data_IF_971212809099
#
_entry.id   IF_971212809099
#
_cell.length_a   1.000
_cell.length_b   1.000
_cell.length_c   1.000
_cell.angle_alpha   90.00
_cell.angle_beta   90.00
_cell.angle_gamma   90.00
#
_symmetry.space_group_name_H-M   'P 1'
#
loop_
_entity.id
_entity.type
_entity.pdbx_description
1 polymer ?
#
# COMPACT_ATOMS: atom_id res chain seq x y z
N UNK A 1 30.03 -26.31 47.28
CA UNK A 1 29.79 -25.13 46.99
C UNK A 1 28.75 -25.00 45.55
N UNK A 2 27.69 -24.51 46.04
CA UNK A 2 26.19 -24.88 44.95
C UNK A 2 26.12 -23.75 44.16
N UNK A 3 25.37 -24.24 43.00
CA UNK A 3 25.21 -23.73 41.93
C UNK A 3 24.07 -21.90 42.33
N UNK A 4 23.96 -21.74 43.62
CA UNK A 4 23.46 -20.52 44.23
C UNK A 4 24.26 -19.26 44.50
N UNK A 5 25.89 -19.57 44.17
CA UNK A 5 27.20 -18.52 44.69
C UNK A 5 27.17 -17.62 42.93
N UNK A 6 27.39 -18.49 41.87
CA UNK A 6 27.18 -17.50 40.64
C UNK A 6 25.57 -17.03 40.57
N UNK A 7 24.57 -17.34 40.70
CA UNK A 7 23.14 -16.83 40.31
C UNK A 7 23.02 -14.99 41.07
N UNK A 8 23.64 -15.24 42.46
CA UNK A 8 24.14 -13.63 43.19
C UNK A 8 24.68 -12.62 42.38
N UNK A 9 25.83 -13.32 41.53
CA UNK A 9 27.39 -12.59 40.99
C UNK A 9 26.73 -11.64 39.79
N UNK A 10 25.97 -12.33 38.65
CA UNK A 10 24.56 -12.00 38.22
C UNK A 10 24.07 -10.88 37.89
N UNK A 11 23.05 -10.80 39.48
CA UNK A 11 22.14 -10.29 39.67
C UNK A 11 22.91 -8.63 40.10
N UNK A 12 24.04 -8.72 40.99
CA UNK A 12 25.15 -7.62 40.74
C UNK A 12 25.53 -6.97 39.74
N UNK A 13 25.73 -7.37 38.40
CA UNK A 13 26.51 -7.17 37.46
C UNK A 13 25.23 -6.24 36.69
N UNK A 14 24.09 -7.06 36.71
CA UNK A 14 23.08 -6.51 35.89
C UNK A 14 22.54 -4.81 36.78
N UNK A 15 22.51 -5.08 38.19
CA UNK A 15 22.44 -3.89 39.05
C UNK A 15 23.35 -2.24 38.57
N UNK A 16 24.63 -3.12 38.04
CA UNK A 16 25.76 -1.53 38.05
C UNK A 16 25.80 -1.47 36.64
N UNK A 17 25.09 -2.64 35.29
CA UNK A 17 24.30 -2.05 34.27
C UNK A 17 23.15 -1.51 34.09
N UNK A 18 22.49 -1.42 34.79
CA UNK A 18 20.91 -1.10 35.07
C UNK A 18 21.38 1.16 35.75
N UNK A 19 22.45 0.57 36.02
CA UNK A 19 23.09 2.18 37.01
C UNK A 19 23.63 2.87 35.76
N UNK A 20 24.12 1.73 34.49
CA UNK A 20 25.00 2.78 33.69
C UNK A 20 23.88 3.22 32.45
N UNK A 21 23.19 2.16 32.31
CA UNK A 21 22.09 2.68 31.44
C UNK A 21 20.81 4.15 31.50
N UNK A 22 21.41 4.17 32.69
CA UNK A 22 20.78 5.56 33.55
C UNK A 22 21.24 6.74 33.37
N UNK A 23 22.34 6.62 32.85
CA UNK A 23 23.36 7.43 32.51
C UNK A 23 23.25 8.37 30.57
N UNK A 24 22.41 7.61 29.85
CA UNK A 24 22.10 8.43 28.72
C UNK A 24 20.73 8.36 28.68
N UNK A 25 19.76 9.35 28.93
CA UNK A 25 19.31 10.75 28.57
C UNK A 25 18.79 11.35 29.69
N UNK A 26 19.19 12.21 30.38
CA UNK A 26 18.22 13.34 30.64
C UNK A 26 18.03 14.04 29.78
N UNK A 27 16.58 13.90 29.02
CA UNK A 27 15.94 14.75 27.96
C UNK A 27 15.35 15.77 28.28
N UNK A 28 15.81 16.94 28.65
CA UNK A 28 15.63 18.43 29.65
C UNK A 28 14.34 18.21 28.45
N UNK A 29 13.31 18.45 29.63
CA UNK A 29 11.65 18.52 29.05
C UNK A 29 12.01 20.17 28.69
N UNK A 30 11.69 20.66 27.55
CA UNK A 30 11.43 21.77 26.68
C UNK A 30 9.77 21.87 26.80
N UNK A 31 10.51 23.12 27.56
CA UNK A 31 8.90 23.82 28.13
C UNK A 31 8.37 24.57 27.11
N UNK A 32 7.22 25.43 27.51
CA UNK A 32 6.30 25.99 26.40
C UNK A 32 7.22 27.58 26.59
N UNK A 33 7.30 27.77 27.65
CA UNK A 33 8.67 29.50 27.69
C UNK A 33 9.69 29.27 26.70
N UNK A 34 10.50 28.05 26.89
CA UNK A 34 11.58 27.60 26.28
C UNK A 34 11.36 27.92 24.33
N UNK A 35 9.90 27.40 24.13
CA UNK A 35 9.85 27.54 22.44
C UNK A 35 9.24 29.17 22.21
N UNK A 36 8.74 29.52 23.40
CA UNK A 36 8.15 31.11 22.81
C UNK A 36 9.73 31.73 22.97
N UNK A 37 10.76 31.56 23.90
CA UNK A 37 11.79 32.41 23.89
C UNK A 37 12.67 32.31 22.51
N UNK A 38 12.73 30.63 22.32
CA UNK A 38 13.39 30.33 20.94
C UNK A 38 12.52 31.32 19.39
N UNK A 39 11.32 31.05 19.44
CA UNK A 39 10.51 31.78 18.45
C UNK A 39 10.96 32.92 18.25
N UNK A 40 11.07 33.45 19.90
CA UNK A 40 11.72 35.39 19.39
C UNK A 40 12.90 35.77 19.48
N UNK A 41 14.25 34.60 20.08
CA UNK A 41 15.32 34.83 19.21
C UNK A 41 15.48 34.91 17.85
N UNK A 42 14.72 33.91 17.48
CA UNK A 42 14.20 33.83 15.33
C UNK A 42 13.59 35.02 14.84
N UNK A 43 13.22 35.65 15.77
CA UNK A 43 12.36 36.84 15.41
C UNK A 43 10.93 36.06 14.74
N UNK A 44 9.94 35.64 14.97
CA UNK A 44 9.34 34.78 15.07
C UNK A 44 7.83 34.87 16.26
N UNK A 45 6.56 35.47 15.81
CA UNK A 45 5.46 35.31 16.78
C UNK A 45 5.63 34.23 17.73
N UNK A 46 5.17 34.92 19.25
CA UNK A 46 4.82 33.99 19.87
C UNK A 46 3.74 32.98 19.47
N UNK A 47 3.07 33.46 18.94
CA UNK A 47 1.37 32.56 18.70
C UNK A 47 1.72 31.24 17.29
N UNK A 48 3.14 31.67 16.66
CA UNK A 48 3.14 30.94 15.18
C UNK A 48 3.61 29.60 15.66
N UNK A 49 2.92 28.82 14.91
CA UNK A 49 3.24 27.57 15.03
C UNK A 49 4.36 26.89 14.70
N UNK A 50 5.59 25.77 15.10
CA UNK A 50 6.90 25.39 14.84
C UNK A 50 6.67 23.73 14.61
N UNK A 51 6.89 23.18 13.25
CA UNK A 51 6.90 22.05 13.42
C UNK A 51 8.36 21.23 12.90
N UNK A 52 8.64 20.20 13.24
CA UNK A 52 9.68 19.56 12.42
C UNK A 52 9.54 18.03 11.63
N UNK A 53 10.03 18.15 10.56
CA UNK A 53 9.83 16.92 9.53
C UNK A 53 11.15 16.30 9.70
N UNK A 54 11.12 15.19 10.29
CA UNK A 54 12.54 14.60 9.91
C UNK A 54 12.39 13.09 8.73
N UNK A 55 12.78 13.27 7.80
CA UNK A 55 12.56 12.49 6.64
C UNK A 55 12.44 13.32 5.34
N UNK A 56 12.97 12.34 3.92
CA UNK A 56 12.32 12.71 2.86
C UNK A 56 11.09 12.61 2.08
N UNK A 57 9.97 11.80 2.60
CA UNK A 57 8.63 11.31 2.30
C UNK A 57 7.52 12.46 2.18
N UNK A 58 8.13 13.37 2.80
CA UNK A 58 6.34 14.04 3.09
C UNK A 58 6.56 15.24 3.10
N UNK A 59 6.74 15.39 1.41
CA UNK A 59 7.07 16.93 1.45
C UNK A 59 5.48 17.77 1.54
N UNK A 60 4.45 17.43 0.77
CA UNK A 60 3.08 17.59 1.00
C UNK A 60 2.68 17.86 2.20
N UNK A 61 3.10 17.45 3.39
CA UNK A 61 2.89 17.55 4.39
C UNK A 61 3.85 18.72 5.21
N UNK A 62 4.85 18.70 4.87
CA UNK A 62 5.48 20.47 5.04
C UNK A 62 4.98 21.20 3.82
N UNK A 63 4.76 21.47 2.97
CA UNK A 63 3.97 22.27 2.51
C UNK A 63 2.73 22.83 2.54
N UNK A 64 2.09 21.62 3.15
CA UNK A 64 0.79 22.38 3.73
C UNK A 64 0.75 23.09 5.27
N UNK A 65 1.75 22.60 6.21
CA UNK A 65 2.28 23.16 7.07
C UNK A 65 2.23 24.75 7.11
N UNK A 66 3.51 25.09 5.51
CA UNK A 66 3.91 26.07 5.56
C UNK A 66 2.77 26.82 5.32
N UNK A 67 1.79 26.23 4.40
CA UNK A 67 0.76 27.17 3.95
C UNK A 67 -0.45 27.36 4.96
N UNK A 68 -0.83 26.72 5.92
CA UNK A 68 -0.95 27.15 7.20
C UNK A 68 -0.44 28.12 8.48
N UNK A 69 0.77 28.54 7.70
CA UNK A 69 1.61 29.87 8.94
C UNK A 69 2.57 28.75 9.40
N UNK A 70 2.49 27.67 9.36
CA UNK A 70 3.66 27.14 10.23
C UNK A 70 5.27 27.59 9.90
N UNK A 71 6.03 27.38 10.86
CA UNK A 71 7.22 27.27 10.72
C UNK A 71 8.10 25.97 10.87
N UNK A 72 8.82 25.81 9.46
CA UNK A 72 10.14 24.21 9.23
C UNK A 72 10.78 24.85 10.30
N UNK A 73 11.51 24.33 11.46
CA UNK A 73 12.37 23.94 12.07
C UNK A 73 13.32 22.98 11.41
N UNK A 74 14.23 23.22 10.73
CA UNK A 74 14.86 22.51 10.13
C UNK A 74 16.34 22.05 11.10
N UNK A 75 16.77 22.34 11.67
CA UNK A 75 18.15 22.13 12.86
C UNK A 75 17.63 20.93 13.39
N UNK A 76 17.37 19.71 13.41
CA UNK A 76 16.83 18.55 13.74
C UNK A 76 17.59 18.16 14.83
N UNK A 77 18.71 18.34 14.68
CA UNK A 77 20.36 18.39 15.69
C UNK A 77 20.67 18.61 16.65
N UNK A 78 20.32 20.26 16.31
CA UNK A 78 20.79 21.34 17.37
C UNK A 78 19.55 21.91 17.81
N UNK A 79 18.38 21.86 17.75
CA UNK A 79 17.71 22.70 18.07
C UNK A 79 16.39 21.79 18.24
N UNK A 80 15.67 20.92 19.54
CA UNK A 80 14.33 20.00 19.23
C UNK A 80 13.37 21.01 19.86
N UNK A 81 13.18 22.18 18.96
CA UNK A 81 11.82 23.08 19.51
C UNK A 81 10.58 22.77 18.13
N UNK A 82 9.93 22.49 18.55
CA UNK A 82 8.60 22.23 18.11
C UNK A 82 7.45 22.25 18.70
N UNK A 83 5.68 22.89 17.85
CA UNK A 83 4.98 22.56 18.24
C UNK A 83 4.42 21.15 18.15
N UNK A 84 5.27 20.59 16.38
CA UNK A 84 5.00 19.18 16.25
C UNK A 84 5.82 18.47 15.60
N UNK A 85 6.15 17.44 15.75
CA UNK A 85 7.61 16.53 15.32
C UNK A 85 7.12 15.24 14.62
N UNK A 86 7.49 15.52 13.36
CA UNK A 86 6.72 13.99 13.04
C UNK A 86 8.12 13.52 12.26
N UNK A 87 8.84 12.23 12.50
CA UNK A 87 10.29 11.68 12.22
C UNK A 87 9.59 10.45 11.20
N UNK A 88 9.84 10.29 10.48
CA UNK A 88 10.42 9.04 9.59
C UNK A 88 11.73 8.50 9.94
N UNK A 89 12.03 7.40 10.18
CA UNK A 89 13.53 6.86 10.73
C UNK A 89 14.44 6.17 9.64
N UNK A 90 13.64 6.87 8.22
CA UNK A 90 14.31 6.87 6.96
C UNK A 90 13.47 7.21 5.60
N UNK A 91 14.38 7.97 4.68
CA UNK A 91 14.18 8.47 3.66
C UNK A 91 13.66 7.17 2.87
N UNK A 92 13.22 6.18 3.02
CA UNK A 92 12.74 5.32 2.26
C UNK A 92 11.04 4.98 2.02
N UNK A 93 11.07 5.32 1.47
CA UNK A 93 8.84 5.26 1.44
C UNK A 93 8.68 3.88 0.69
N UNK A 94 8.58 3.21 1.62
CA UNK A 94 8.00 1.93 2.05
C UNK A 94 7.25 1.02 0.50
N UNK A 95 6.44 1.92 -0.14
CA UNK A 95 5.28 1.71 -0.65
C UNK A 95 5.80 1.32 -1.85
N UNK A 96 7.28 1.62 -1.94
CA UNK A 96 8.33 1.36 -3.00
C UNK A 96 8.92 -0.06 -3.59
N UNK A 97 8.80 -0.88 -2.52
CA UNK A 97 8.96 -2.17 -2.55
C UNK A 97 8.30 -3.22 -1.58
N UNK A 98 6.95 -2.48 -0.63
CA UNK A 98 6.52 -3.13 0.06
C UNK A 98 4.97 -2.74 -0.16
N UNK A 99 3.83 -4.18 -0.52
CA UNK A 99 2.67 -3.61 -1.36
C UNK A 99 1.75 -3.12 0.15
N UNK A 100 0.95 -2.16 0.05
CA UNK A 100 0.30 -1.43 1.35
C UNK A 100 -0.62 -2.65 2.01
N UNK A 101 -0.52 -2.69 3.25
CA UNK A 101 -0.13 -3.44 4.08
C UNK A 101 -0.79 -3.12 5.76
N UNK A 102 -2.81 -3.82 6.41
CA UNK A 102 -2.95 -3.44 7.26
C UNK A 102 -3.30 -4.33 8.28
N UNK A 103 -3.24 -4.37 9.28
CA UNK A 103 -3.20 -5.27 10.20
C UNK A 103 -4.36 -4.99 10.91
N UNK A 104 -5.81 -5.80 10.12
CA UNK A 104 -7.35 -5.23 10.21
C UNK A 104 -7.48 -5.61 11.50
N UNK A 105 -7.28 -6.37 12.44
CA UNK A 105 -7.53 -6.73 13.76
C UNK A 105 -7.44 -5.35 14.72
N UNK A 106 -6.23 -4.35 14.22
CA UNK A 106 -6.53 -3.31 14.96
C UNK A 106 -7.43 -2.18 14.47
N UNK A 107 -7.84 -1.36 15.02
CA UNK A 107 -9.62 -0.82 14.80
C UNK A 107 -9.22 0.50 13.62
N UNK A 108 -7.69 0.83 14.11
CA UNK A 108 -7.15 2.17 13.22
C UNK A 108 -6.89 1.89 11.84
N UNK A 109 -5.78 1.02 12.07
CA UNK A 109 -5.62 0.23 10.65
C UNK A 109 -6.53 -0.64 9.82
N UNK A 110 -7.88 -0.96 10.86
CA UNK A 110 -8.71 -1.49 9.93
C UNK A 110 -9.83 0.11 8.99
N UNK A 111 -9.78 0.59 10.11
CA UNK A 111 -10.55 2.19 9.61
C UNK A 111 -9.97 2.73 7.93
N UNK A 112 -8.66 2.21 7.91
CA UNK A 112 -7.51 3.15 6.66
C UNK A 112 -7.56 2.01 5.69
N UNK A 113 -7.76 0.70 6.12
CA UNK A 113 -8.01 -0.15 4.93
C UNK A 113 -8.79 -0.33 4.48
N UNK A 114 -10.34 -0.01 4.68
CA UNK A 114 -11.73 -0.07 4.58
C UNK A 114 -11.33 1.22 3.67
N UNK A 115 -10.90 2.52 3.94
CA UNK A 115 -11.04 3.81 2.83
C UNK A 115 -10.00 3.30 1.37
N UNK A 116 -8.90 2.71 2.00
CA UNK A 116 -8.10 3.02 0.98
C UNK A 116 -8.55 1.07 0.03
N UNK A 117 -9.24 0.42 0.51
CA UNK A 117 -9.85 -0.78 -0.19
C UNK A 117 -11.16 0.18 -1.56
N UNK A 118 -11.88 1.20 -0.95
CA UNK A 118 -12.55 1.92 -1.62
C UNK A 118 -12.11 2.53 -2.82
N UNK A 119 -11.03 3.33 -2.56
CA UNK A 119 -10.59 4.43 -3.22
C UNK A 119 -9.74 3.19 -4.49
N UNK A 120 -9.03 1.81 -3.89
CA UNK A 120 -8.58 1.05 -4.86
C UNK A 120 -9.89 -0.01 -5.91
N UNK A 121 -10.76 -0.22 -5.47
CA UNK A 121 -12.02 -0.03 -6.40
C UNK A 121 -13.12 1.13 -6.93
N UNK A 122 -12.43 2.26 -6.31
CA UNK A 122 -13.00 3.17 -7.60
C UNK A 122 -12.09 3.79 -8.41
N UNK A 123 -10.47 3.08 -8.12
CA UNK A 123 -9.25 2.74 -9.25
C UNK A 123 -9.59 2.00 -10.32
N UNK A 124 -9.73 0.91 -9.66
CA UNK A 124 -10.12 -0.24 -10.39
C UNK A 124 -11.68 -0.29 -11.46
N UNK A 125 -12.21 0.84 -11.36
CA UNK A 125 -13.58 0.92 -12.26
C UNK A 125 -12.90 1.74 -13.21
N UNK A 126 -11.87 2.69 -13.29
CA UNK A 126 -11.87 3.57 -13.85
C UNK A 126 -10.79 2.94 -15.27
N UNK A 127 -10.19 2.36 -14.70
CA UNK A 127 -9.14 1.27 -15.50
C UNK A 127 -9.71 0.27 -16.96
N UNK A 128 -11.05 -0.12 -15.97
CA UNK A 128 -11.57 -0.89 -17.14
C UNK A 128 -12.33 -0.32 -17.33
N UNK A 129 -12.52 0.91 -17.40
CA UNK A 129 -13.99 1.75 -18.27
C UNK A 129 -13.21 2.04 -19.52
N UNK A 130 -11.56 2.88 -19.15
CA UNK A 130 -10.70 3.36 -20.55
C UNK A 130 -10.61 1.90 -21.21
N UNK A 131 -10.41 0.37 -20.58
CA UNK A 131 -9.92 -0.35 -21.27
C UNK A 131 -11.14 -1.07 -22.17
N UNK A 132 -12.17 -0.90 -21.56
CA UNK A 132 -13.65 -1.40 -22.31
C UNK A 132 -13.37 -0.75 -23.55
N UNK A 133 -13.69 -1.45 -24.92
CA UNK A 133 -14.23 -1.30 -25.95
C UNK A 133 -16.25 -1.43 -25.79
N UNK A 134 -16.49 -0.15 -25.57
CA UNK A 134 -18.39 0.08 -25.30
C UNK A 134 -18.42 0.26 -26.97
N UNK A 135 -19.29 -0.91 -27.22
CA UNK A 135 -20.24 -1.40 -28.41
C UNK A 135 -21.02 -0.29 -28.46
N UNK A 136 -21.76 -0.07 -30.07
CA UNK A 136 -22.76 1.13 -29.71
C UNK A 136 -24.41 1.04 -28.80
N UNK A 137 -24.22 -0.47 -29.03
CA UNK A 137 -25.90 -0.86 -29.01
C UNK A 137 -25.75 -0.89 -26.87
N UNK A 138 -24.91 -1.05 -26.31
CA UNK A 138 -24.46 -1.02 -24.76
C UNK A 138 -24.84 0.58 -24.58
N UNK A 139 -24.40 1.32 -25.07
CA UNK A 139 -24.96 2.81 -25.30
C UNK A 139 -26.05 3.03 -24.65
N UNK A 140 -26.82 2.41 -25.52
CA UNK A 140 -28.39 2.57 -25.13
C UNK A 140 -28.94 1.95 -23.81
N UNK A 141 -28.50 1.35 -23.14
CA UNK A 141 -29.08 0.85 -22.12
C UNK A 141 -29.47 1.18 -20.68
N UNK A 142 -29.83 0.43 -19.87
CA UNK A 142 -29.78 1.28 -18.32
C UNK A 142 -28.66 0.94 -18.15
N UNK A 143 -27.75 -0.34 -18.10
CA UNK A 143 -26.63 -0.07 -17.58
C UNK A 143 -25.60 0.50 -17.64
N UNK A 144 -25.73 1.13 -18.84
CA UNK A 144 -24.49 1.83 -19.26
C UNK A 144 -24.42 3.39 -18.18
N UNK A 145 -25.79 3.75 -17.89
CA UNK A 145 -26.15 4.84 -17.28
C UNK A 145 -25.79 4.63 -16.01
N UNK A 146 -25.87 3.64 -15.17
CA UNK A 146 -25.46 2.90 -13.78
C UNK A 146 -23.77 3.08 -14.42
N UNK A 147 -23.23 2.95 -15.22
CA UNK A 147 -21.64 2.46 -15.41
C UNK A 147 -21.28 3.92 -15.25
N UNK A 148 -22.06 4.98 -16.19
CA UNK A 148 -21.82 6.52 -16.15
C UNK A 148 -21.33 6.73 -14.73
N UNK A 149 -22.72 6.78 -13.89
CA UNK A 149 -22.31 7.04 -12.61
C UNK A 149 -21.09 6.60 -11.77
N UNK A 150 -21.07 5.11 -11.80
CA UNK A 150 -20.04 4.53 -11.04
C UNK A 150 -18.54 4.89 -11.48
N UNK A 151 -18.31 5.46 -12.97
CA UNK A 151 -16.89 6.17 -13.24
C UNK A 151 -16.93 7.30 -12.40
N UNK A 152 -17.82 8.55 -12.70
CA UNK A 152 -18.21 9.65 -12.68
C UNK A 152 -18.16 9.96 -10.78
N UNK A 153 -18.74 9.44 -9.91
CA UNK A 153 -18.20 8.74 -8.20
C UNK A 153 -17.05 8.34 -8.21
N UNK A 154 -16.33 7.54 -9.24
CA UNK A 154 -14.73 6.97 -8.77
C UNK A 154 -14.12 8.40 -9.31
N UNK A 155 -14.28 9.07 -10.36
CA UNK A 155 -13.17 10.47 -10.67
C UNK A 155 -13.20 11.21 -9.23
N UNK A 156 -14.56 11.44 -8.40
CA UNK A 156 -14.55 12.30 -7.36
C UNK A 156 -13.60 11.73 -6.05
N UNK A 157 -13.73 10.09 -5.87
CA UNK A 157 -13.47 9.28 -4.75
C UNK A 157 -11.59 9.83 -5.27
N UNK A 158 -11.32 9.60 -6.46
CA UNK A 158 -10.27 9.72 -6.77
C UNK A 158 -9.46 11.31 -6.91
N UNK A 159 -10.37 12.57 -7.00
CA UNK A 159 -10.38 13.50 -6.78
C UNK A 159 -9.85 13.67 -5.47
N UNK A 160 -10.58 13.26 -4.62
CA UNK A 160 -10.63 13.26 -3.22
C UNK A 160 -8.93 12.47 -2.79
N UNK A 161 -8.84 11.83 -3.47
CA UNK A 161 -7.51 10.78 -2.89
C UNK A 161 -6.22 11.35 -3.27
N UNK A 162 -6.07 12.56 -4.30
CA UNK A 162 -5.15 13.39 -5.06
C UNK A 162 -5.15 14.44 -4.39
N UNK A 163 -5.75 14.72 -2.92
CA UNK A 163 -5.61 16.16 -2.03
C UNK A 163 -4.42 15.86 -1.66
N UNK A 164 -3.69 17.43 -1.68
CA UNK A 164 -2.79 17.11 -0.48
C UNK A 164 -3.74 17.48 0.60
N UNK A 165 -2.41 17.01 1.90
CA UNK A 165 -2.82 17.12 3.12
C UNK A 165 -3.77 18.62 3.78
N UNK A 166 -2.87 19.19 3.34
CA UNK A 166 -3.77 20.55 3.82
C UNK A 166 -5.20 20.76 3.86
N UNK A 167 -5.69 20.41 1.91
CA UNK A 167 -7.32 20.01 1.65
C UNK A 167 -7.58 19.10 1.96
N UNK A 168 -7.00 18.02 2.40
CA UNK A 168 -7.43 17.08 2.83
C UNK A 168 -8.31 17.41 4.69
N UNK A 169 -7.70 17.85 5.19
CA UNK A 169 -8.12 18.41 6.20
C UNK A 169 -9.12 19.10 6.30
N UNK A 170 -8.93 20.11 5.06
CA UNK A 170 -10.12 21.05 4.82
C UNK A 170 -11.31 20.28 4.87
N UNK A 171 -11.62 19.61 4.14
CA UNK A 171 -12.62 18.35 3.71
C UNK A 171 -12.95 18.01 4.85
N UNK A 172 -12.08 17.56 5.78
CA UNK A 172 -12.80 16.74 7.14
C UNK A 172 -13.38 18.02 8.32
N UNK A 173 -13.06 18.89 7.95
CA UNK A 173 -13.45 20.59 8.66
C UNK A 173 -14.70 20.44 8.35
N UNK A 174 -15.09 20.36 6.87
CA UNK A 174 -16.24 20.64 6.89
C UNK A 174 -17.61 19.06 6.97
N UNK A 175 -16.80 18.40 7.34
CA UNK A 175 -17.48 17.07 7.70
C UNK A 175 -17.84 16.03 6.64
N UNK A 176 -17.17 16.60 5.44
CA UNK A 176 -17.04 15.73 4.05
C UNK A 176 -16.48 14.61 4.17
N UNK A 177 -16.27 13.91 5.39
CA UNK A 177 -15.35 12.39 5.57
C UNK A 177 -16.67 11.49 6.16
N UNK A 178 -16.39 10.72 5.50
CA UNK A 178 -15.70 9.41 4.91
C UNK A 178 -15.68 9.97 3.09
N UNK A 179 -14.28 10.19 2.67
CA UNK A 179 -14.26 10.52 1.52
C UNK A 179 -15.38 9.89 0.35
N UNK A 180 -15.10 8.69 1.05
CA UNK A 180 -16.26 7.89 0.11
C UNK A 180 -17.62 7.85 0.71
N UNK A 181 -18.33 8.42 0.96
CA UNK A 181 -19.52 8.66 1.67
C UNK A 181 -20.59 7.41 1.79
N UNK A 182 -21.23 6.24 2.22
CA UNK A 182 -21.88 5.43 2.39
C UNK A 182 -22.91 5.33 0.80
N UNK A 183 -23.73 6.03 0.83
CA UNK A 183 -23.97 5.96 -0.68
C UNK A 183 -23.52 6.30 -1.97
N UNK A 184 -22.02 7.01 -2.01
CA UNK A 184 -21.32 7.02 -3.19
C UNK A 184 -21.03 5.17 -2.93
N UNK A 185 -20.31 4.97 -1.94
CA UNK A 185 -19.32 3.51 -1.89
C UNK A 185 -21.15 2.44 -2.34
N UNK A 186 -22.48 2.43 -2.16
CA UNK A 186 -23.43 1.91 -2.64
C UNK A 186 -23.38 1.57 -4.13
N UNK A 187 -23.34 2.79 -4.90
CA UNK A 187 -22.87 2.67 -6.28
C UNK A 187 -22.00 1.60 -6.77
N UNK A 188 -20.56 2.76 -6.15
CA UNK A 188 -19.15 1.82 -6.44
C UNK A 188 -18.93 0.27 -6.47
N UNK A 189 -19.76 -0.20 -5.30
CA UNK A 189 -19.34 -1.36 -4.40
C UNK A 189 -20.42 -2.35 -5.71
N UNK A 190 -21.68 -2.01 -6.49
CA UNK A 190 -22.00 -2.79 -6.66
C UNK A 190 -22.09 -3.36 -8.28
N UNK A 191 -22.26 -4.57 -8.87
CA UNK A 191 -22.10 -4.65 -10.58
C UNK A 191 -23.11 -3.93 -11.27
N UNK A 192 -22.37 -3.29 -11.78
CA UNK A 192 -23.39 -2.68 -13.16
C UNK A 192 -24.24 -3.00 -14.07
N UNK A 193 -24.37 -4.20 -13.88
CA UNK A 193 -25.03 -5.17 -14.62
C UNK A 193 -26.58 -5.40 -13.94
N UNK A 194 -26.12 -4.74 -12.13
CA UNK A 194 -27.64 -4.84 -11.76
C UNK A 194 -28.55 -3.76 -12.19
N UNK A 195 -29.64 -4.80 -12.85
CA UNK A 195 -30.60 -3.53 -13.26
C UNK A 195 -31.89 -3.27 -12.30
N UNK A 196 -31.97 -4.55 -10.88
CA UNK A 196 -32.89 -4.19 -9.96
C UNK A 196 -32.16 -3.01 -8.99
N UNK A 197 -31.08 -3.52 -8.69
CA UNK A 197 -30.41 -2.32 -7.80
C UNK A 197 -30.39 -0.95 -8.42
N UNK A 198 -30.07 -0.98 -9.64
CA UNK A 198 -30.16 0.28 -10.53
C UNK A 198 -31.68 1.11 -10.40
N UNK A 199 -32.85 0.12 -10.36
CA UNK A 199 -33.85 0.55 -10.74
C UNK A 199 -34.53 1.22 -8.72
N UNK A 200 -34.04 0.53 -8.04
CA UNK A 200 -34.49 0.64 -7.04
C UNK A 200 -33.80 2.13 -6.11
N UNK A 201 -32.93 2.80 -7.16
CA UNK A 201 -31.80 3.70 -6.56
C UNK A 201 -32.14 4.68 -7.38
N UNK A 202 -33.15 4.69 -8.28
CA UNK A 202 -32.77 5.91 -9.27
C UNK A 202 -32.90 7.53 -8.75
N UNK A 203 -34.04 7.27 -7.94
CA UNK A 203 -33.50 8.82 -7.06
C UNK A 203 -32.36 9.50 -6.84
N UNK A 204 -31.82 8.33 -6.16
CA UNK A 204 -30.35 8.94 -5.55
C UNK A 204 -29.36 8.96 -6.98
N UNK A 205 -29.90 8.32 -8.15
CA UNK A 205 -29.21 8.57 -9.28
C UNK A 205 -29.36 10.20 -9.82
N UNK A 206 -30.56 10.47 -9.75
CA UNK A 206 -31.04 11.55 -10.42
C UNK A 206 -30.39 12.39 -9.20
N UNK A 207 -30.34 12.34 -8.03
CA UNK A 207 -29.85 13.25 -6.70
C UNK A 207 -28.03 13.51 -7.49
N UNK A 208 -27.64 12.39 -7.71
CA UNK A 208 -26.21 13.00 -7.69
C UNK A 208 -25.84 13.21 -8.90
N UNK A 209 -26.62 12.69 -10.03
CA UNK A 209 -26.22 13.27 -11.39
C UNK A 209 -26.75 14.92 -11.96
N UNK A 210 -27.64 15.59 -10.54
CA UNK A 210 -27.97 16.59 -10.65
C UNK A 210 -27.28 18.01 -10.04
N UNK A 211 -26.99 17.35 -8.66
CA UNK A 211 -25.68 17.80 -8.03
C UNK A 211 -24.17 18.13 -8.32
N UNK A 212 -23.88 17.11 -9.74
CA UNK A 212 -22.75 17.12 -10.07
C UNK A 212 -22.19 16.84 -11.96
N UNK A 213 -23.37 15.38 -12.21
CA UNK A 213 -23.30 15.58 -13.56
C UNK A 213 -23.75 16.28 -14.84
N UNK A 214 -24.70 17.08 -14.40
CA UNK A 214 -25.61 18.16 -14.17
C UNK A 214 -24.54 19.48 -15.39
N UNK A 215 -23.23 19.38 -15.08
CA UNK A 215 -22.18 20.45 -15.30
C UNK A 215 -21.93 19.99 -16.37
N UNK A 216 -22.19 18.63 -17.16
CA UNK A 216 -21.64 18.11 -18.57
C UNK A 216 -22.60 18.37 -19.31
N UNK A 217 -22.14 18.72 -20.68
CA UNK A 217 -23.13 18.59 -21.79
C UNK A 217 -23.65 17.11 -22.36
N UNK A 218 -25.23 17.32 -22.01
CA UNK A 218 -25.43 15.91 -22.27
C UNK A 218 -24.52 15.04 -23.63
N UNK A 219 -24.73 15.53 -25.03
CA UNK A 219 -24.12 14.92 -26.29
C UNK A 219 -22.85 14.95 -25.77
N UNK A 220 -21.95 15.48 -24.68
CA UNK A 220 -20.51 15.10 -25.06
C UNK A 220 -20.23 14.47 -23.12
N UNK A 221 -20.98 14.10 -22.43
CA UNK A 221 -20.73 13.65 -21.30
C UNK A 221 -19.85 12.04 -21.53
N UNK A 222 -20.42 11.11 -22.20
CA UNK A 222 -18.80 10.32 -22.44
C UNK A 222 -17.36 10.55 -22.66
N UNK A 223 -17.52 11.54 -23.71
CA UNK A 223 -16.17 12.13 -23.82
C UNK A 223 -15.14 12.77 -22.78
N UNK A 224 -16.13 13.50 -21.84
CA UNK A 224 -15.58 14.33 -20.45
C UNK A 224 -15.35 13.53 -19.58
N UNK A 225 -16.41 12.25 -19.20
CA UNK A 225 -15.84 11.29 -18.34
C UNK A 225 -15.12 10.57 -18.64
N UNK A 226 -14.32 10.16 -20.18
CA UNK A 226 -13.39 9.47 -20.17
C UNK A 226 -11.71 10.65 -19.95
N UNK A 227 -12.59 11.73 -20.35
CA UNK A 227 -11.07 12.51 -20.26
C UNK A 227 -11.02 12.86 -19.18
N UNK A 228 -12.19 13.06 -17.50
CA UNK A 228 -11.52 12.98 -16.34
C UNK A 228 -10.87 11.99 -15.76
N UNK A 229 -11.51 10.17 -15.73
CA UNK A 229 -10.91 9.18 -15.44
C UNK A 229 -9.83 9.29 -15.89
N UNK A 230 -8.89 9.58 -17.35
CA UNK A 230 -7.74 9.51 -17.95
C UNK A 230 -6.73 10.57 -17.00
N UNK A 231 -7.60 11.75 -16.62
CA UNK A 231 -7.11 12.76 -15.87
C UNK A 231 -6.28 11.90 -14.25
N UNK A 232 -7.34 11.75 -13.52
CA UNK A 232 -6.98 11.30 -12.43
C UNK A 232 -6.14 9.76 -12.73
N UNK A 233 -6.14 9.46 -13.18
CA UNK A 233 -5.43 7.89 -13.19
C UNK A 233 -4.05 8.32 -14.03
N UNK A 234 -3.74 9.45 -14.75
CA UNK A 234 -2.57 9.80 -15.33
C UNK A 234 -1.89 10.56 -13.60
N UNK A 235 -2.72 11.32 -13.13
CA UNK A 235 -2.25 11.68 -11.91
C UNK A 235 -1.74 10.36 -10.22
N UNK A 236 -2.67 9.38 -10.67
CA UNK A 236 -2.29 8.33 -9.54
C UNK A 236 -0.95 7.39 -9.92
N UNK A 237 -1.08 7.25 -11.66
CA UNK A 237 -0.03 6.74 -11.82
C UNK A 237 1.45 7.45 -11.82
N UNK A 238 1.45 8.64 -11.82
CA UNK A 238 2.68 9.56 -11.33
C UNK A 238 2.98 9.41 -9.95
N UNK A 239 1.63 9.51 -8.54
CA UNK A 239 2.02 9.71 -7.05
C UNK A 239 2.36 8.24 -6.65
N UNK A 240 1.32 7.48 -6.93
CA UNK A 240 0.96 6.16 -6.47
C UNK A 240 2.03 5.18 -6.76
N UNK A 241 3.56 4.86 -6.24
CA UNK A 241 3.93 3.83 -6.62
C UNK A 241 3.81 2.47 -6.93
N UNK A 242 2.47 2.07 -6.17
CA UNK A 242 1.84 0.48 -6.80
C UNK A 242 0.37 1.29 -7.19
N UNK A 243 0.56 1.56 -8.24
CA UNK A 243 -0.87 1.74 -8.95
C UNK A 243 -1.02 0.81 -10.06
N UNK A 244 0.20 0.11 -10.77
CA UNK A 244 0.30 -0.79 -11.57
C UNK A 244 -0.01 -2.20 -10.91
N UNK A 245 -0.05 -1.97 -9.65
CA UNK A 245 0.04 -3.44 -8.89
C UNK A 245 -2.00 -3.44 -8.50
N UNK A 246 -2.91 -2.69 -8.81
CA UNK A 246 -4.62 -2.35 -8.83
C UNK A 246 -5.04 -2.74 -10.05
N UNK A 247 -6.08 -3.61 -10.65
CA UNK A 247 -6.68 -3.60 -11.44
C UNK A 247 -8.00 -4.44 -11.22
N UNK A 248 -8.56 -4.99 -10.39
CA UNK A 248 -9.65 -5.45 -10.02
C UNK A 248 -10.36 -5.57 -8.44
N UNK A 249 -8.68 -4.77 -7.71
CA UNK A 249 -8.73 -4.24 -6.49
C UNK A 249 -9.14 -5.70 -5.37
N UNK A 250 -7.93 -6.17 -5.57
CA UNK A 250 -7.34 -7.57 -5.06
C UNK A 250 -6.67 -7.34 -4.01
N UNK A 251 -7.19 -8.13 -2.93
CA UNK A 251 -6.55 -8.22 -1.47
C UNK A 251 -6.30 -9.56 -0.66
N UNK A 252 -4.83 -9.79 -0.58
CA UNK A 252 -4.87 -11.37 0.39
C UNK A 252 -4.59 -11.16 1.48
N UNK A 253 -5.50 -11.90 2.32
CA UNK A 253 -5.65 -11.69 3.82
C UNK A 253 -4.68 -12.88 4.46
N UNK A 254 -4.07 -13.06 5.36
CA UNK A 254 -3.16 -13.77 5.74
C UNK A 254 -3.30 -13.59 7.63
N UNK A 255 -3.36 -14.69 8.04
CA UNK A 255 -3.23 -14.89 9.53
C UNK A 255 -1.53 -14.42 10.20
N UNK A 256 -1.62 -13.79 11.15
CA UNK A 256 -0.38 -13.68 11.83
C UNK A 256 -0.03 -14.92 12.71
N UNK A 257 1.40 -15.48 12.81
CA UNK A 257 1.44 -16.91 13.44
C UNK A 257 1.06 -17.93 12.39
N UNK A 258 0.39 -18.19 11.58
CA UNK A 258 0.45 -19.35 10.56
C UNK A 258 1.14 -19.25 9.66
N UNK A 259 2.09 -20.80 9.16
CA UNK A 259 2.46 -21.24 8.45
C UNK A 259 2.17 -21.91 7.22
N UNK A 260 2.96 -22.29 6.31
CA UNK A 260 2.27 -23.06 5.21
C UNK A 260 0.87 -23.23 4.51
N UNK A 261 1.04 -21.52 4.39
CA UNK A 261 -0.30 -20.90 3.46
C UNK A 261 -1.39 -21.20 3.99
N UNK A 262 -1.67 -21.85 5.45
CA UNK A 262 -3.15 -21.73 5.76
C UNK A 262 -3.82 -20.60 6.11
N UNK A 263 -4.81 -20.72 5.89
CA UNK A 263 -5.87 -19.72 6.42
C UNK A 263 -6.11 -18.34 5.10
N UNK A 264 -4.39 -18.61 4.29
CA UNK A 264 -4.22 -17.43 3.27
C UNK A 264 -5.86 -17.39 2.28
N UNK A 265 -6.49 -16.16 1.68
CA UNK A 265 -7.07 -16.06 1.02
C UNK A 265 -7.41 -14.93 0.77
N UNK A 266 -7.45 -14.69 -0.81
CA UNK A 266 -7.64 -13.82 -2.10
C UNK A 266 -9.38 -12.99 -2.21
N UNK A 267 -9.61 -11.73 -2.15
CA UNK A 267 -10.60 -11.40 -1.85
C UNK A 267 -11.24 -9.89 -2.60
N UNK A 268 -11.67 -9.46 -3.60
CA UNK A 268 -12.20 -8.81 -4.64
C UNK A 268 -12.92 -7.81 -3.81
N UNK A 269 -14.01 -8.48 -2.80
CA UNK A 269 -15.43 -7.54 -1.96
C UNK A 269 -14.76 -7.60 -0.47
N UNK A 270 -15.50 -6.20 -0.26
CA UNK A 270 -14.92 -5.86 1.74
C UNK A 270 -15.77 -6.89 2.15
N UNK A 271 -17.08 -7.08 1.54
CA UNK A 271 -17.73 -7.74 2.77
C UNK A 271 -17.33 -9.11 3.14
N UNK A 272 -17.08 -10.05 1.85
CA UNK A 272 -16.70 -11.27 1.85
C UNK A 272 -15.23 -11.26 2.54
N UNK A 273 -14.52 -10.47 2.70
CA UNK A 273 -13.22 -10.22 3.77
C UNK A 273 -13.15 -9.86 5.23
N UNK A 274 -14.21 -8.70 5.20
CA UNK A 274 -14.87 -8.85 6.67
C UNK A 274 -15.12 -10.02 7.43
N UNK A 275 -15.95 -10.54 6.65
CA UNK A 275 -16.73 -11.75 7.06
C UNK A 275 -15.84 -13.59 6.72
N UNK A 276 -14.90 -13.05 6.74
CA UNK A 276 -13.56 -14.04 6.88
C UNK A 276 -13.08 -14.17 8.21
N UNK A 277 -12.64 -12.93 8.52
CA UNK A 277 -11.83 -12.44 9.44
C UNK A 277 -12.71 -11.96 10.87
N UNK A 278 -13.48 -11.55 10.43
CA UNK A 278 -14.75 -11.72 12.30
C UNK A 278 -14.70 -12.66 12.58
N UNK A 279 -14.43 -12.45 14.02
CA UNK A 279 -14.99 -13.59 15.34
C UNK A 279 -13.97 -14.39 14.79
N UNK A 280 -13.09 -14.47 14.57
CA UNK A 280 -11.92 -15.56 14.86
C UNK A 280 -10.54 -14.72 15.47
N UNK A 281 -10.31 -15.52 16.58
CA UNK A 281 -8.81 -15.24 17.35
C UNK A 281 -7.64 -15.37 17.45
N UNK A 282 -7.68 -14.89 15.94
CA UNK A 282 -6.29 -14.51 15.76
C UNK A 282 -6.13 -12.94 14.29
N UNK A 283 -5.15 -12.52 14.68
CA UNK A 283 -4.34 -11.49 14.05
C UNK A 283 -4.68 -11.29 12.50
N UNK A 284 -4.91 -10.32 11.97
CA UNK A 284 -4.92 -10.85 10.39
C UNK A 284 -4.43 -9.55 9.90
N UNK A 285 -3.81 -9.57 8.78
CA UNK A 285 -3.01 -8.84 7.61
C UNK A 285 -3.73 -9.02 6.63
N UNK A 286 -4.58 -7.90 6.04
CA UNK A 286 -4.93 -7.59 4.49
C UNK A 286 -3.58 -6.56 3.86
N UNK A 287 -3.00 -7.78 2.88
CA UNK A 287 -2.61 -6.81 2.04
C UNK A 287 -2.69 -6.77 0.24
N UNK A 288 -2.53 -5.65 -0.15
CA UNK A 288 -2.63 -5.24 -1.96
C UNK A 288 -2.36 -6.61 -2.75
N UNK A 289 -2.61 -7.00 -3.20
CA UNK A 289 -2.47 -8.54 -3.89
C UNK A 289 -1.66 -7.64 -5.08
N UNK A 290 -0.39 -7.84 -5.61
CA UNK A 290 0.32 -8.29 -6.94
C UNK A 290 -0.71 -8.96 -7.97
N UNK A 291 -1.42 -8.02 -8.70
CA UNK A 291 -1.98 -8.95 -9.67
C UNK A 291 -1.12 -8.71 -11.18
N UNK A 292 -0.75 -8.01 -11.07
CA UNK A 292 0.10 -8.26 -12.59
C UNK A 292 1.36 -9.01 -12.38
N UNK A 293 1.91 -9.82 -11.44
CA UNK A 293 3.09 -10.34 -11.17
C UNK A 293 3.76 -10.63 -12.48
N UNK A 294 5.33 -10.66 -12.62
CA UNK A 294 6.17 -11.01 -13.84
C UNK A 294 6.19 -12.81 -13.13
N UNK A 295 6.24 -13.20 -14.67
CA UNK A 295 6.14 -14.53 -14.57
C UNK A 295 7.01 -15.38 -15.26
N UNK A 296 7.24 -16.35 -14.75
CA UNK A 296 8.20 -17.09 -15.87
C UNK A 296 6.96 -18.84 -16.09
N UNK A 297 7.15 -18.33 -18.03
CA UNK A 297 6.43 -19.52 -18.39
C UNK A 297 4.99 -19.41 -17.94
N UNK A 298 4.45 -17.93 -17.90
CA UNK A 298 3.07 -17.86 -17.69
C UNK A 298 2.80 -18.15 -15.97
N UNK A 299 3.50 -18.66 -15.00
CA UNK A 299 3.41 -19.09 -13.94
C UNK A 299 4.18 -17.68 -12.97
N UNK A 300 3.15 -17.35 -11.92
CA UNK A 300 4.04 -17.04 -11.03
C UNK A 300 5.25 -17.17 -9.95
N UNK A 301 6.12 -16.56 -9.54
CA UNK A 301 7.14 -17.06 -8.57
C UNK A 301 7.49 -16.09 -7.25
N UNK A 302 7.71 -16.97 -6.53
CA UNK A 302 8.44 -15.90 -5.29
C UNK A 302 9.90 -16.19 -5.61
N UNK A 303 10.99 -15.42 -4.87
CA UNK A 303 12.43 -15.44 -4.64
C UNK A 303 12.56 -15.65 -3.15
N UNK A 304 13.48 -16.54 -2.74
CA UNK A 304 13.89 -16.98 -1.70
C UNK A 304 15.50 -16.52 -1.37
N UNK A 305 15.42 -15.09 -0.65
CA UNK A 305 16.73 -14.65 -0.34
C UNK A 305 17.33 -15.03 1.27
N UNK A 306 18.48 -15.56 1.55
CA UNK A 306 18.63 -15.60 2.87
C UNK A 306 19.57 -14.39 3.58
N UNK A 307 19.38 -14.17 4.83
CA UNK A 307 19.96 -13.36 5.30
C UNK A 307 19.95 -14.00 6.73
N UNK A 308 21.23 -13.60 7.58
CA UNK A 308 21.44 -13.68 8.54
C UNK A 308 21.57 -12.53 9.87
N UNK A 309 20.89 -12.22 10.76
CA UNK A 309 21.15 -11.53 11.80
C UNK A 309 22.06 -12.25 12.96
N UNK A 310 23.33 -11.40 13.27
CA UNK A 310 24.69 -11.38 14.12
C UNK A 310 24.68 -10.67 14.86
N UNK A 311 23.66 -9.45 15.30
CA UNK A 311 23.91 -8.66 16.12
C UNK A 311 23.10 -7.75 16.31
N UNK A 312 22.60 -7.06 17.45
CA UNK A 312 21.97 -6.04 17.32
C UNK A 312 22.20 -4.55 17.84
N UNK A 313 23.38 -4.63 18.23
CA UNK A 313 23.67 -3.32 18.60
C UNK A 313 25.72 -3.26 18.62
N UNK A 314 25.79 -2.88 17.57
CA UNK A 314 25.15 -2.70 16.44
C UNK A 314 24.58 -3.61 15.48
N UNK A 315 23.00 -3.42 14.84
CA UNK A 315 22.62 -4.31 13.94
C UNK A 315 23.55 -4.59 12.62
N UNK A 316 23.61 -5.97 12.89
CA UNK A 316 24.74 -6.54 11.89
C UNK A 316 23.66 -7.91 11.01
N UNK A 317 23.52 -7.74 9.74
CA UNK A 317 22.57 -8.59 8.83
C UNK A 317 24.00 -9.16 7.56
N UNK A 318 23.77 -10.25 7.51
CA UNK A 318 24.57 -10.91 6.25
C UNK A 318 23.30 -11.30 5.11
N UNK A 319 23.88 -10.78 4.06
CA UNK A 319 22.78 -11.58 2.87
C UNK A 319 23.79 -12.46 2.27
N UNK A 320 23.26 -14.10 2.14
CA UNK A 320 23.45 -15.10 1.60
C UNK A 320 23.66 -14.26 0.09
N UNK A 321 24.68 -15.04 -1.03
CA UNK A 321 25.21 -14.14 -2.25
C UNK A 321 24.41 -15.23 -3.04
N UNK A 322 23.59 -15.90 -3.11
CA UNK A 322 22.80 -17.27 -4.12
C UNK A 322 21.46 -16.70 -3.29
N UNK A 323 20.26 -17.08 -4.20
CA UNK A 323 18.73 -17.00 -3.55
C UNK A 323 18.39 -18.54 -4.52
N UNK A 324 17.06 -18.71 -4.44
CA UNK A 324 16.47 -19.55 -5.43
C UNK A 324 14.93 -19.07 -5.50
N UNK A 325 14.19 -19.62 -6.55
CA UNK A 325 13.37 -19.45 -7.34
C UNK A 325 12.20 -19.95 -7.15
N UNK A 326 10.89 -20.17 -6.59
CA UNK A 326 9.97 -20.94 -6.40
C UNK A 326 8.89 -20.61 -7.59
N UNK A 327 8.57 -21.40 -8.10
CA UNK A 327 7.65 -21.60 -9.20
C UNK A 327 5.83 -22.06 -8.59
N UNK A 328 5.05 -21.38 -8.74
CA UNK A 328 4.10 -21.94 -8.69
C UNK A 328 3.68 -23.12 -9.91
N UNK A 329 2.82 -23.85 -9.51
CA UNK A 329 3.08 -25.03 -10.02
C UNK A 329 1.91 -25.34 -11.26
N UNK A 330 0.67 -24.60 -11.09
CA UNK A 330 -0.26 -24.14 -12.53
C UNK A 330 0.29 -22.30 -12.94
N UNK A 331 -0.31 -22.28 -14.10
CA UNK A 331 -0.72 -21.20 -15.12
C UNK A 331 -1.23 -20.00 -13.90
N UNK A 332 -0.32 -18.48 -14.00
CA UNK A 332 -1.01 -17.65 -13.25
C UNK A 332 -2.49 -17.38 -14.00
N UNK A 333 -3.68 -17.25 -13.23
CA UNK A 333 -4.92 -16.80 -13.98
C UNK A 333 -5.42 -15.88 -12.87
N UNK A 334 -5.16 -14.58 -13.16
CA UNK A 334 -6.17 -13.66 -12.11
C UNK A 334 -7.72 -13.71 -11.85
N UNK A 335 -8.45 -14.52 -13.01
CA UNK A 335 -9.44 -14.83 -12.96
C UNK A 335 -10.03 -15.93 -12.00
N UNK A 336 -8.96 -17.06 -12.00
CA UNK A 336 -8.93 -18.28 -11.34
C UNK A 336 -8.83 -18.38 -9.50
N UNK A 337 -9.11 -17.46 -8.47
CA UNK A 337 -8.86 -17.21 -7.17
C UNK A 337 -8.91 -18.59 -6.64
N UNK A 338 -9.54 -19.59 -6.91
CA UNK A 338 -9.80 -20.63 -6.62
C UNK A 338 -8.39 -21.38 -6.54
N UNK A 339 -8.23 -21.14 -7.52
CA UNK A 339 -6.94 -22.22 -7.84
C UNK A 339 -5.59 -21.04 -6.93
N UNK A 340 -5.60 -22.31 -5.75
CA UNK A 340 -4.10 -21.77 -4.74
C UNK A 340 -3.06 -22.71 -5.45
N UNK A 341 -2.49 -23.37 -6.80
CA UNK A 341 -1.61 -23.97 -7.20
C UNK A 341 -0.78 -22.78 -7.76
N UNK A 342 -1.99 -21.99 -8.80
CA UNK A 342 -1.35 -20.84 -9.37
C UNK A 342 -0.62 -19.28 -8.73
N UNK A 343 -1.75 -19.51 -7.55
CA UNK A 343 -1.21 -18.18 -6.57
C UNK A 343 -0.21 -18.09 -5.32
N UNK A 344 0.22 -18.95 -5.18
CA UNK A 344 0.73 -19.82 -3.86
C UNK A 344 2.11 -20.33 -4.06
N UNK A 345 3.48 -19.71 -4.11
CA UNK A 345 4.27 -20.99 -4.35
C UNK A 345 5.21 -21.61 -3.45
N UNK A 346 4.25 -21.83 -2.34
CA UNK A 346 4.85 -22.21 -1.56
C UNK A 346 4.48 -24.15 -1.95
N UNK A 347 5.85 -24.52 -1.78
CA UNK A 347 6.36 -26.44 -2.12
C UNK A 347 5.14 -27.00 -0.95
N UNK A 348 4.51 -26.82 0.32
CA UNK A 348 3.89 -27.03 0.63
C UNK A 348 2.01 -27.50 0.58
N UNK A 349 2.09 -26.25 -0.42
CA UNK A 349 0.93 -26.52 -1.41
C UNK A 349 0.83 -27.03 -2.46
N UNK A 350 1.88 -26.50 -3.04
CA UNK A 350 2.56 -27.87 -4.60
C UNK A 350 2.03 -29.08 -4.24
N UNK A 351 2.65 -29.24 -3.49
CA UNK A 351 2.74 -31.02 -2.97
C UNK A 351 1.73 -31.88 -3.37
N UNK A 352 0.65 -31.15 -3.47
CA UNK A 352 -0.72 -31.53 -3.08
C UNK A 352 -1.50 -31.59 -4.45
N UNK A 353 -1.14 -30.46 -5.51
CA UNK A 353 -1.95 -30.33 -6.84
C UNK A 353 -1.42 -32.04 -7.29
N UNK A 354 -2.12 -32.34 -8.76
CA UNK A 354 -2.42 -33.42 -9.44
C UNK A 354 -0.90 -33.67 -10.02
N UNK A 355 -0.53 -34.41 -10.44
CA UNK A 355 0.23 -34.86 -10.96
C UNK A 355 1.94 -34.28 -10.88
N UNK A 356 1.95 -33.98 -9.23
CA UNK A 356 2.91 -33.02 -8.60
C UNK A 356 4.53 -33.82 -9.25
N UNK A 357 4.53 -35.09 -9.01
CA UNK A 357 5.89 -35.78 -8.91
C UNK A 357 6.06 -35.50 -10.23
N UNK A 358 5.40 -35.84 -11.52
CA UNK A 358 5.64 -35.08 -12.86
C UNK A 358 6.69 -34.20 -13.37
N UNK A 359 5.92 -33.00 -12.52
CA UNK A 359 6.39 -31.57 -12.69
C UNK A 359 7.27 -30.83 -11.61
N UNK A 360 7.52 -31.52 -10.25
CA UNK A 360 8.34 -30.98 -9.52
C UNK A 360 9.57 -30.33 -9.86
N UNK A 361 10.64 -30.41 -11.02
CA UNK A 361 11.74 -30.07 -11.20
C UNK A 361 11.07 -28.83 -12.33
N UNK A 362 9.64 -28.51 -12.62
CA UNK A 362 9.46 -27.29 -12.64
C UNK A 362 8.86 -25.92 -11.91
N UNK A 363 9.03 -26.53 -10.43
CA UNK A 363 8.73 -25.60 -9.35
C UNK A 363 9.74 -25.04 -8.66
N UNK A 364 10.68 -25.19 -9.18
CA UNK A 364 12.41 -24.57 -8.76
C UNK A 364 12.76 -23.85 -9.43
N UNK A 365 13.88 -22.77 -9.46
CA UNK A 365 15.24 -22.60 -10.24
C UNK A 365 16.12 -22.02 -9.39
N UNK A 366 17.37 -22.07 -10.17
CA UNK A 366 18.65 -21.58 -9.25
C UNK A 366 18.66 -20.14 -9.69
N UNK A 367 19.35 -19.57 -8.99
CA UNK A 367 19.81 -17.97 -9.18
C UNK A 367 20.61 -18.10 -10.79
N UNK A 368 21.31 -18.30 -11.55
CA UNK A 368 21.64 -18.48 -12.11
C UNK A 368 21.03 -18.29 -13.76
N UNK A 369 19.86 -19.80 -13.54
CA UNK A 369 18.29 -19.67 -14.23
C UNK A 369 17.60 -19.00 -15.11
N UNK A 370 17.54 -18.57 -13.64
CA UNK A 370 16.29 -17.08 -13.93
C UNK A 370 17.42 -15.92 -13.91
N UNK A 371 18.68 -15.70 -14.16
CA UNK A 371 19.04 -14.86 -14.38
C UNK A 371 19.04 -14.77 -16.07
N UNK A 372 19.57 -16.14 -16.97
CA UNK A 372 19.43 -16.71 -17.81
C UNK A 372 18.17 -16.39 -18.98
N UNK A 373 17.37 -16.63 -17.97
CA UNK A 373 15.78 -16.52 -17.98
C UNK A 373 15.39 -15.19 -18.82
N UNK A 374 15.61 -13.89 -17.98
CA UNK A 374 15.63 -12.77 -17.52
C UNK A 374 16.08 -12.43 -19.02
N UNK A 375 17.40 -12.64 -19.34
CA UNK A 375 18.30 -12.14 -20.07
C UNK A 375 17.54 -12.34 -21.59
N UNK A 376 17.07 -13.24 -21.93
CA UNK A 376 16.40 -14.30 -23.03
C UNK A 376 15.86 -13.85 -23.01
N UNK A 377 14.54 -13.74 -22.37
CA UNK A 377 12.94 -13.49 -22.48
C UNK A 377 12.61 -12.07 -22.35
N UNK A 378 13.14 -10.94 -21.78
CA UNK A 378 13.15 -9.82 -21.61
C UNK A 378 13.86 -8.51 -21.96
N UNK A 379 15.38 -9.03 -22.88
CA UNK A 379 17.03 -8.74 -23.55
C UNK A 379 17.04 -7.24 -22.25
N UNK A 380 16.88 -7.61 -21.36
CA UNK A 380 17.57 -7.18 -20.19
C UNK A 380 18.74 -7.46 -20.28
N UNK A 381 19.88 -6.86 -20.18
CA UNK A 381 21.17 -7.02 -20.06
C UNK A 381 21.36 -6.76 -18.46
N UNK A 382 20.47 -7.80 -17.76
CA UNK A 382 20.85 -7.64 -15.91
C UNK A 382 21.75 -8.32 -15.88
N UNK A 383 23.10 -7.90 -15.01
CA UNK A 383 23.50 -8.19 -13.81
C UNK A 383 23.43 -8.36 -12.39
N UNK A 384 22.78 -9.34 -12.45
CA UNK A 384 21.93 -9.88 -11.52
C UNK A 384 22.95 -9.29 -10.10
N UNK A 385 24.55 -9.57 -10.50
CA UNK A 385 25.52 -8.97 -9.13
C UNK A 385 25.71 -7.65 -8.96
N UNK A 386 25.17 -6.56 -9.98
CA UNK A 386 25.03 -5.58 -10.15
C UNK A 386 24.06 -4.91 -9.43
N UNK A 387 22.66 -5.73 -9.02
CA UNK A 387 21.91 -5.80 -8.44
C UNK A 387 21.99 -5.82 -6.75
N UNK A 388 22.38 -6.74 -6.54
CA UNK A 388 22.47 -7.10 -5.40
C UNK A 388 24.05 -6.65 -4.75
N UNK A 389 24.78 -6.17 -5.73
CA UNK A 389 25.99 -5.21 -4.90
C UNK A 389 25.56 -3.89 -4.89
N UNK A 390 24.87 -2.90 -5.80
CA UNK A 390 24.34 -1.84 -5.20
C UNK A 390 22.77 -1.83 -4.51
N UNK A 391 22.43 -2.88 -4.33
CA UNK A 391 21.55 -2.99 -2.72
C UNK A 391 22.37 -2.70 -1.42
N UNK A 392 23.45 -2.70 -1.66
CA UNK A 392 24.29 -2.35 -0.33
C UNK A 392 24.84 -0.89 -0.22
N UNK A 393 24.35 -0.32 -0.75
CA UNK A 393 24.88 1.06 -0.77
C UNK A 393 23.43 2.46 -1.16
N UNK A 394 22.25 2.68 -0.62
CA UNK A 394 21.72 3.53 -1.02
C UNK A 394 20.31 3.56 -2.23
N UNK A 395 18.73 3.13 -1.94
CA UNK A 395 18.07 3.78 -3.12
C UNK A 395 17.51 2.51 -4.15
N UNK A 396 16.35 2.62 -4.22
CA UNK A 396 15.19 2.53 -5.62
C UNK A 396 15.20 0.80 -5.76
N UNK A 397 14.43 0.39 -4.97
CA UNK A 397 13.38 -0.93 -5.67
C UNK A 397 12.25 0.23 -6.69
N UNK A 398 12.30 1.03 -7.41
CA UNK A 398 11.14 1.49 -8.39
C UNK A 398 10.71 0.85 -9.91
N UNK A 399 9.82 -0.80 -9.89
CA UNK A 399 9.65 -0.67 -11.04
C UNK A 399 9.07 -0.49 -11.90
N UNK A 400 9.60 0.87 -12.15
CA UNK A 400 8.75 1.82 -13.18
C UNK A 400 8.83 1.31 -14.74
N UNK A 401 7.88 1.08 -15.55
CA UNK A 401 7.67 0.87 -16.66
C UNK A 401 8.49 0.15 -17.67
N UNK A 402 8.76 -1.22 -18.00
CA UNK A 402 9.12 -1.63 -19.03
C UNK A 402 8.37 -1.64 -20.28
N UNK A 403 8.22 -0.77 -20.89
CA UNK A 403 7.58 -0.13 -22.22
C UNK A 403 8.20 -1.52 -22.88
N UNK A 404 7.50 -2.75 -23.40
CA UNK A 404 7.90 -3.31 -24.94
C UNK A 404 7.66 -2.64 -26.21
N UNK A 405 9.40 -2.52 -26.38
CA UNK A 405 9.72 -1.73 -27.71
C UNK A 405 9.09 -2.90 -28.81
#
# INVERSE_FOLDING_TARGET
MSCQDEEYKDLEKENEDQKKDQKFTKEQKITTQDLIEWKKSKGYSPNQKVFMIVGSPYQDLRESLINLGWIENKNIEEDQMFDLKWISQKDIDFNLFYPKCFEITDVQEFEDFVEEFKFCKAESILKQFIQFNIEDEFKKTDFFAFLQIQVYISCLALKKKCLNVSNKIQEILKNNFPFINPNEWLFINNNYKNLEFFQKNKDLYNEIHKNTVSQFEKEELNLQLVQLAKKYLQILEKYDPQYNLNQKNLWIVKPAGLSRGRGIRTFDQLQNLVNYVMGRDVTWVAQKYIENPLTINKKKFDIRQWACVTDWNPLVIYFYEECYIRICFDEFNIDDLQNKFAHLANNCISKNAANFEEKINETMMFQNEFVDYINVSYFLNINFYFILSNQKMNKIFSFQKFNKK
#
